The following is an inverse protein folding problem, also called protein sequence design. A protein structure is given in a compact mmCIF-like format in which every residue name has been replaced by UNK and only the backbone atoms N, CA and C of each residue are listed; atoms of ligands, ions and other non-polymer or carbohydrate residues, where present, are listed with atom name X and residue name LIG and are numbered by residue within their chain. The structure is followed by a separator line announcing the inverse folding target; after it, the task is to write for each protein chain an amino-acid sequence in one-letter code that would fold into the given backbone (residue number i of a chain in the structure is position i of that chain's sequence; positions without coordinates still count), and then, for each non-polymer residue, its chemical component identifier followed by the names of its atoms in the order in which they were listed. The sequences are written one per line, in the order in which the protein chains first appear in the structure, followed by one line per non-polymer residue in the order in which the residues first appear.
data_IF_488242512809
#
_entry.id   IF_488242512809
#
_cell.length_a   1.000
_cell.length_b   1.000
_cell.length_c   1.000
_cell.angle_alpha   90.00
_cell.angle_beta   90.00
_cell.angle_gamma   90.00
#
_symmetry.space_group_name_H-M   'P 1'
#
loop_
_entity.id
_entity.type
_entity.pdbx_description
1 polymer ?
#
# COMPACT_ATOMS: atom_id res chain seq x y z
N UNK A 1 -4.49 -3.71 -12.23
CA UNK A 1 -6.08 -4.30 -11.64
C UNK A 1 -6.95 -5.01 -12.48
N UNK A 2 -7.84 -5.43 -12.33
CA UNK A 2 -9.08 -5.52 -13.10
C UNK A 2 -9.39 -7.54 -13.78
N UNK A 3 -8.25 -7.85 -12.89
CA UNK A 3 -8.75 -9.27 -12.98
C UNK A 3 -9.27 -10.49 -12.16
N UNK A 4 -9.20 -9.33 -10.82
CA UNK A 4 -9.42 -9.98 -9.50
C UNK A 4 -10.87 -9.95 -9.42
N UNK A 5 -12.00 -9.09 -9.91
CA UNK A 5 -13.52 -8.43 -9.95
C UNK A 5 -14.08 -9.15 -8.90
N UNK A 6 -13.96 -10.52 -9.58
CA UNK A 6 -14.65 -11.82 -8.92
C UNK A 6 -14.37 -12.20 -7.49
N UNK A 7 -14.95 -12.30 -6.40
CA UNK A 7 -14.47 -13.11 -5.46
C UNK A 7 -13.60 -14.07 -5.32
N UNK A 8 -13.99 -15.10 -6.38
CA UNK A 8 -13.68 -16.50 -6.33
C UNK A 8 -12.32 -16.57 -7.15
N UNK A 9 -12.10 -15.60 -8.19
CA UNK A 9 -10.64 -14.72 -8.75
C UNK A 9 -9.59 -14.58 -7.56
N UNK A 10 -10.17 -13.27 -6.97
CA UNK A 10 -9.43 -12.56 -6.15
C UNK A 10 -9.13 -14.01 -4.36
N UNK A 11 -10.13 -14.93 -4.65
CA UNK A 11 -9.53 -16.02 -3.31
C UNK A 11 -8.65 -16.85 -4.07
N UNK A 12 -8.52 -17.07 -5.19
CA UNK A 12 -7.99 -17.84 -5.58
C UNK A 12 -6.37 -17.64 -5.85
N UNK A 13 -6.21 -16.45 -5.93
CA UNK A 13 -4.95 -15.76 -6.03
C UNK A 13 -4.12 -15.49 -4.63
N UNK A 14 -5.48 -14.92 -3.97
CA UNK A 14 -4.65 -15.38 -2.37
C UNK A 14 -3.95 -16.37 -1.58
N UNK A 15 -4.72 -17.71 -2.16
CA UNK A 15 -4.15 -18.60 -2.29
C UNK A 15 -3.33 -19.78 -2.99
N UNK A 16 -3.02 -18.89 -3.86
CA UNK A 16 -1.39 -18.75 -4.70
C UNK A 16 -0.30 -18.17 -4.16
N UNK A 17 -0.87 -16.70 -3.53
CA UNK A 17 0.08 -15.65 -2.81
C UNK A 17 0.77 -16.19 -1.79
N UNK A 18 -0.24 -16.73 -0.87
CA UNK A 18 0.58 -17.63 0.19
C UNK A 18 0.70 -18.73 0.21
N UNK A 19 0.77 -19.71 -0.71
CA UNK A 19 1.43 -20.60 -1.15
C UNK A 19 2.80 -20.59 -1.84
N UNK A 20 2.91 -19.61 -2.03
CA UNK A 20 3.85 -18.93 -2.83
C UNK A 20 4.90 -18.13 -1.73
N UNK A 21 5.13 -18.28 -0.19
CA UNK A 21 5.52 -17.65 0.92
C UNK A 21 5.09 -16.20 1.17
N UNK A 22 3.78 -15.53 0.72
CA UNK A 22 3.22 -14.27 1.16
C UNK A 22 2.96 -14.77 2.61
N UNK A 23 3.55 -13.44 3.51
CA UNK A 23 3.17 -13.54 5.20
C UNK A 23 1.78 -12.51 5.23
N UNK A 24 1.33 -11.75 4.65
CA UNK A 24 0.28 -10.81 4.34
C UNK A 24 -0.42 -10.55 3.18
N UNK A 25 -1.48 -10.98 2.65
CA UNK A 25 -2.18 -10.61 2.07
C UNK A 25 -2.93 -9.24 2.29
N UNK A 26 -2.45 -8.26 1.00
CA UNK A 26 -3.52 -6.62 1.20
C UNK A 26 -4.59 -7.02 -0.04
N UNK A 27 -5.76 -6.31 0.53
CA UNK A 27 -6.91 -6.59 -0.47
C UNK A 27 -7.52 -5.03 0.03
N UNK A 28 -7.38 -4.48 -1.79
CA UNK A 28 -7.89 -3.10 -2.29
C UNK A 28 -9.30 -3.19 -2.65
N UNK A 29 -10.37 -2.26 -2.25
CA UNK A 29 -11.52 -2.90 -2.92
C UNK A 29 -11.69 -1.47 -4.21
N UNK A 30 -10.24 -0.25 -3.92
CA UNK A 30 -10.05 1.51 -4.88
C UNK A 30 -9.03 0.83 -5.41
N UNK A 31 -8.95 1.88 -6.61
CA UNK A 31 -7.33 1.46 -7.66
C UNK A 31 -6.93 2.55 -6.65
N UNK A 32 -5.37 2.76 -6.43
CA UNK A 32 -4.64 4.18 -5.85
C UNK A 32 -3.50 4.52 -7.04
N UNK A 33 -4.07 4.59 -8.48
CA UNK A 33 -3.49 4.91 -9.32
C UNK A 33 -3.70 5.74 -9.91
N UNK A 34 -2.74 6.93 -10.61
CA UNK A 34 -3.67 8.11 -11.28
C UNK A 34 -4.57 7.47 -12.62
N UNK A 35 -5.47 8.40 -12.09
CA UNK A 35 -6.36 8.44 -13.63
C UNK A 35 -7.66 7.37 -13.35
N UNK A 36 -7.54 6.40 -11.78
CA UNK A 36 -8.76 5.71 -11.84
C UNK A 36 -9.93 6.45 -11.08
N UNK A 37 -11.09 5.76 -11.64
CA UNK A 37 -12.02 5.93 -10.86
C UNK A 37 -12.45 5.99 -9.53
N UNK A 38 -12.73 6.80 -8.79
CA UNK A 38 -13.20 6.95 -7.56
C UNK A 38 -14.57 5.59 -7.58
N UNK A 39 -14.70 5.40 -6.34
CA UNK A 39 -15.74 3.88 -5.85
C UNK A 39 -16.14 4.45 -4.82
N UNK A 40 -17.41 4.12 -4.54
CA UNK A 40 -18.20 4.80 -3.19
C UNK A 40 -17.64 3.72 -2.45
N UNK A 41 -18.08 4.25 -1.10
CA UNK A 41 -17.53 3.43 -0.02
C UNK A 41 -18.00 1.96 0.23
N UNK A 42 -19.62 2.37 0.03
CA UNK A 42 -20.83 1.11 -0.14
C UNK A 42 -19.92 0.04 -1.49
N UNK A 43 -19.70 0.46 -2.43
CA UNK A 43 -19.08 -0.45 -3.33
C UNK A 43 -17.62 -0.88 -2.64
N UNK A 44 -16.70 0.01 -2.63
CA UNK A 44 -15.43 -0.64 -1.71
C UNK A 44 -15.71 -1.51 -0.72
N UNK A 45 -16.81 -1.54 -0.20
CA UNK A 45 -16.83 -2.48 1.39
C UNK A 45 -17.55 -3.51 0.99
N UNK A 46 -18.50 -3.78 -0.36
CA UNK A 46 -19.05 -4.70 -1.02
C UNK A 46 -17.48 -5.76 -1.68
N UNK A 47 -16.75 -5.10 -1.94
CA UNK A 47 -15.94 -5.41 -3.02
C UNK A 47 -14.68 -6.51 -1.83
N UNK A 48 -14.41 -5.81 -0.92
CA UNK A 48 -13.26 -5.97 -0.15
C UNK A 48 -13.88 -7.59 1.17
N UNK A 49 -14.83 -7.04 1.86
CA UNK A 49 -15.68 -7.40 2.91
C UNK A 49 -15.33 -9.27 2.37
N UNK A 50 -16.33 -9.93 0.98
CA UNK A 50 -16.63 -10.88 0.78
C UNK A 50 -14.97 -11.29 0.56
N UNK A 51 -14.14 -11.10 0.37
CA UNK A 51 -12.61 -11.34 -0.47
C UNK A 51 -12.15 -11.88 1.21
N UNK A 52 -11.98 -10.88 1.95
CA UNK A 52 -11.17 -11.05 3.40
C UNK A 52 -11.63 -12.24 3.99
N UNK A 53 -13.41 -12.61 4.19
CA UNK A 53 -13.81 -13.48 4.77
C UNK A 53 -13.58 -14.73 4.65
N UNK A 54 -13.66 -15.20 2.75
CA UNK A 54 -13.37 -16.31 1.99
C UNK A 54 -12.17 -16.85 2.44
N UNK A 55 -11.34 -15.84 2.37
CA UNK A 55 -9.47 -15.86 2.59
C UNK A 55 -9.35 -16.40 3.92
N UNK A 56 -9.93 -15.96 4.67
CA UNK A 56 -10.01 -16.50 6.33
C UNK A 56 -10.57 -17.69 6.18
N UNK A 57 -11.82 -17.89 5.92
CA UNK A 57 -12.34 -19.51 5.54
C UNK A 57 -11.55 -20.50 5.26
N UNK A 58 -10.67 -19.89 3.91
CA UNK A 58 -10.19 -21.12 3.49
C UNK A 58 -8.64 -21.45 3.83
N UNK A 59 -7.82 -19.94 4.84
CA UNK A 59 -6.68 -20.05 5.47
C UNK A 59 -7.05 -19.24 6.84
N UNK A 60 -7.73 -20.10 7.80
CA UNK A 60 -7.60 -18.90 9.35
C UNK A 60 -6.61 -18.51 9.64
N UNK A 61 -5.23 -19.04 9.50
CA UNK A 61 -4.10 -18.50 9.75
C UNK A 61 -3.23 -17.73 8.89
N UNK A 62 -4.16 -16.97 7.94
CA UNK A 62 -3.41 -15.82 6.51
C UNK A 62 -4.05 -14.39 7.43
N UNK A 63 -3.05 -13.53 7.83
CA UNK A 63 -2.61 -12.56 8.16
C UNK A 63 -3.40 -11.66 6.68
N UNK A 64 -4.32 -10.71 6.96
CA UNK A 64 -4.99 -9.75 6.02
C UNK A 64 -5.08 -8.37 6.25
N UNK A 65 -4.53 -7.91 5.37
CA UNK A 65 -4.68 -6.11 5.42
C UNK A 65 -5.96 -5.69 4.61
N UNK A 66 -6.41 -4.30 4.81
CA UNK A 66 -7.15 -3.64 3.75
C UNK A 66 -6.46 -2.64 3.64
N UNK A 67 -6.66 -2.44 2.40
CA UNK A 67 -6.15 -1.20 1.38
C UNK A 67 -6.94 -0.34 1.40
N UNK A 68 -7.66 0.56 1.78
CA UNK A 68 -8.12 2.09 2.14
C UNK A 68 -8.16 3.14 2.78
N UNK A 69 -8.69 3.78 2.28
CA UNK A 69 -8.47 5.53 2.74
C UNK A 69 -10.02 5.93 3.88
N UNK A 70 -10.91 4.52 3.66
CA UNK A 70 -12.13 5.38 4.11
C UNK A 70 -12.55 4.08 5.74
N UNK A 71 -12.95 5.00 6.69
CA UNK A 71 -12.59 4.49 8.08
C UNK A 71 -13.84 3.50 7.93
N UNK A 72 -15.16 3.74 7.34
CA UNK A 72 -16.09 2.80 7.32
C UNK A 72 -15.96 1.67 6.63
N UNK A 73 -14.83 1.74 5.63
CA UNK A 73 -14.36 0.19 5.12
C UNK A 73 -13.66 -0.23 5.73
N UNK A 74 -12.49 0.57 6.27
CA UNK A 74 -11.75 -0.44 7.27
C UNK A 74 -12.38 -0.80 8.33
N UNK A 75 -12.92 -0.37 9.25
CA UNK A 75 -14.31 -1.28 10.21
C UNK A 75 -14.59 -2.43 9.47
N UNK A 76 -15.36 -1.89 8.70
CA UNK A 76 -16.23 -3.49 7.70
C UNK A 76 -15.19 -4.61 7.74
N UNK A 77 -13.99 -4.10 6.83
CA UNK A 77 -12.94 -5.32 6.60
C UNK A 77 -12.40 -5.63 8.29
N UNK A 78 -11.98 -4.91 9.02
CA UNK A 78 -12.02 -5.19 10.79
C UNK A 78 -12.61 -6.37 11.06
N UNK A 79 -13.54 -5.86 11.02
CA UNK A 79 -14.74 -6.97 11.43
C UNK A 79 -14.79 -8.37 10.51
N UNK A 80 -14.73 -8.18 9.47
CA UNK A 80 -14.56 -9.47 8.90
C UNK A 80 -13.31 -10.48 8.88
N UNK A 81 -12.09 -9.75 9.97
CA UNK A 81 -11.00 -10.36 10.06
C UNK A 81 -9.93 -9.86 9.73
N UNK A 82 -9.76 -8.71 9.04
CA UNK A 82 -8.62 -8.23 8.62
C UNK A 82 -7.95 -7.87 9.71
N UNK A 83 -6.50 -8.21 9.96
CA UNK A 83 -5.59 -7.97 11.25
C UNK A 83 -4.77 -6.14 10.96
N UNK A 84 -4.81 -5.82 9.79
CA UNK A 84 -4.27 -4.34 9.54
C UNK A 84 -5.35 -3.99 8.36
N UNK A 85 -4.96 -2.17 9.23
CA UNK A 85 -5.49 -1.03 7.98
C UNK A 85 -4.36 -0.68 7.22
N UNK A 86 -4.32 -0.59 5.78
CA UNK A 86 -3.06 -0.17 5.12
C UNK A 86 -3.97 1.40 4.34
N UNK A 87 -3.65 2.57 5.23
CA UNK A 87 -4.20 3.88 4.77
C UNK A 87 -2.95 4.60 3.74
N UNK A 88 -2.93 4.23 2.42
CA UNK A 88 -2.03 5.16 1.71
C UNK A 88 -2.23 6.48 2.03
N UNK A 89 -3.21 7.25 2.86
CA UNK A 89 -3.35 8.59 2.98
C UNK A 89 -3.00 8.93 4.41
N UNK A 90 -2.52 8.16 5.39
CA UNK A 90 -1.85 8.54 6.48
C UNK A 90 -2.82 8.88 7.46
N UNK A 91 -4.26 8.66 7.42
CA UNK A 91 -5.60 9.47 7.86
C UNK A 91 -5.67 10.52 7.19
N UNK A 92 -5.12 11.18 6.11
CA UNK A 92 -5.41 12.36 5.52
C UNK A 92 -6.84 12.40 4.43
N UNK A 93 -7.17 11.36 4.20
CA UNK A 93 -8.22 10.65 3.21
C UNK A 93 -9.44 10.61 4.07
N UNK A 94 -9.79 10.44 4.89
CA UNK A 94 -11.05 9.99 6.11
C UNK A 94 -10.31 11.02 7.54
N UNK A 95 -10.69 11.87 8.22
CA UNK A 95 -10.47 12.13 9.51
C UNK A 95 -11.02 11.32 10.49
N UNK A 96 -12.28 10.55 10.41
CA UNK A 96 -11.76 9.39 11.35
C UNK A 96 -11.46 8.09 11.25
N UNK A 97 -10.63 8.07 10.20
CA UNK A 97 -9.57 6.86 10.47
C UNK A 97 -9.02 6.37 11.56
N UNK A 98 -8.01 7.49 12.33
CA UNK A 98 -7.48 7.48 13.35
C UNK A 98 -8.29 6.89 14.30
N UNK A 99 -9.08 7.35 14.79
CA UNK A 99 -10.06 7.30 15.90
C UNK A 99 -11.16 5.71 15.75
N UNK A 100 -11.31 5.80 14.08
CA UNK A 100 -11.72 4.29 14.18
C UNK A 100 -11.25 2.99 14.32
N UNK A 101 -9.91 3.47 13.70
CA UNK A 101 -8.71 2.13 13.96
C UNK A 101 -8.42 1.98 15.28
N UNK A 102 -8.50 3.27 15.92
CA UNK A 102 -8.10 2.72 17.44
C UNK A 102 -9.30 2.14 18.26
N UNK A 103 -10.58 2.36 18.18
CA UNK A 103 -11.39 1.36 18.28
C UNK A 103 -11.26 0.01 18.23
N UNK A 104 -10.62 -0.76 17.46
CA UNK A 104 -10.23 -1.77 17.28
C UNK A 104 -8.86 -2.61 17.50
N UNK A 105 -8.64 -3.54 17.14
CA UNK A 105 -6.85 -4.57 17.74
C UNK A 105 -6.20 -4.17 16.39
N UNK A 106 -6.47 -3.89 14.88
CA UNK A 106 -5.67 -3.75 13.65
C UNK A 106 -4.68 -3.24 14.22
N UNK A 107 -3.58 -3.66 13.68
CA UNK A 107 -2.32 -2.75 13.20
C UNK A 107 -2.71 -1.57 11.84
N UNK A 108 -1.91 -0.88 11.92
CA UNK A 108 -2.40 0.47 11.17
C UNK A 108 -0.80 1.30 10.46
N UNK A 109 -0.80 1.21 9.11
CA UNK A 109 0.04 0.92 7.96
C UNK A 109 -0.40 2.98 8.39
N UNK A 110 0.59 3.87 8.61
CA UNK A 110 0.69 4.89 8.30
C UNK A 110 1.46 4.91 6.99
N UNK A 111 0.91 5.43 5.73
CA UNK A 111 1.90 5.81 4.73
C UNK A 111 2.25 7.66 4.52
N UNK A 112 2.98 7.66 3.98
CA UNK A 112 3.42 9.33 3.84
C UNK A 112 2.49 9.61 2.57
N UNK A 113 1.76 10.63 2.25
CA UNK A 113 1.06 10.77 1.29
C UNK A 113 0.82 12.75 1.79
N UNK A 114 0.89 13.26 0.04
CA UNK A 114 1.21 14.65 -0.18
C UNK A 114 0.39 14.60 -1.52
N UNK A 115 -1.49 15.27 -1.72
CA UNK A 115 -2.35 14.82 -2.30
C UNK A 115 -2.80 14.14 -3.03
N UNK A 116 -4.11 13.39 -3.41
CA UNK A 116 -4.48 12.09 -4.46
C UNK A 116 -3.42 12.06 -5.82
N UNK A 117 -3.91 10.99 -6.39
CA UNK A 117 -3.18 10.59 -7.59
C UNK A 117 -3.07 11.33 -8.91
N UNK A 118 -4.22 12.46 -8.80
CA UNK A 118 -4.03 13.52 -10.13
C UNK A 118 -3.31 14.55 -9.44
N UNK A 119 -2.85 14.68 -8.44
CA UNK A 119 -1.95 16.29 -8.20
C UNK A 119 -0.66 15.55 -7.04
N UNK A 120 -0.53 14.56 -6.77
CA UNK A 120 0.51 14.10 -6.10
C UNK A 120 1.91 14.12 -6.80
N UNK A 121 2.06 13.98 -8.49
CA UNK A 121 3.40 14.15 -9.20
C UNK A 121 3.99 15.75 -9.15
N UNK A 122 3.11 16.67 -8.42
CA UNK A 122 3.50 17.99 -8.87
C UNK A 122 3.70 18.36 -7.18
N UNK A 123 3.91 17.53 -5.98
CA UNK A 123 3.82 18.03 -4.85
C UNK A 123 5.55 17.46 -4.02
N UNK A 124 6.43 17.47 -5.13
CA UNK A 124 7.60 16.88 -4.90
C UNK A 124 8.44 17.79 -4.19
N UNK A 125 8.52 18.92 -3.96
CA UNK A 125 9.32 20.04 -3.50
C UNK A 125 9.31 19.75 -2.16
N UNK A 126 10.57 19.44 -1.77
CA UNK A 126 10.73 19.19 -0.19
C UNK A 126 12.02 20.20 0.13
N UNK A 127 12.07 21.44 0.82
CA UNK A 127 13.60 22.42 1.01
C UNK A 127 14.27 21.92 1.73
N UNK A 128 13.90 21.08 2.86
CA UNK A 128 14.85 20.38 3.53
C UNK A 128 15.34 19.14 3.27
N UNK A 129 15.29 18.48 1.99
CA UNK A 129 15.34 17.36 1.19
C UNK A 129 14.28 16.50 1.75
N UNK A 130 13.75 15.05 1.18
CA UNK A 130 12.72 14.49 1.11
C UNK A 130 12.81 13.70 2.14
N UNK A 131 14.27 13.04 2.78
CA UNK A 131 14.06 12.13 3.65
C UNK A 131 13.11 13.05 5.01
N UNK A 132 13.74 14.23 5.78
CA UNK A 132 13.43 15.18 6.52
C UNK A 132 12.39 15.74 6.54
N UNK A 133 11.62 15.85 5.29
CA UNK A 133 10.44 16.38 4.92
C UNK A 133 9.35 15.10 5.34
N UNK A 134 9.91 13.43 4.90
CA UNK A 134 8.93 12.71 5.15
C UNK A 134 8.82 12.45 6.74
N UNK A 135 10.31 12.18 7.14
CA UNK A 135 9.91 12.53 8.75
C UNK A 135 9.45 13.17 9.36
N UNK A 136 9.17 14.27 9.53
CA UNK A 136 8.17 15.65 9.98
C UNK A 136 6.77 15.11 9.65
N UNK A 137 6.63 14.99 8.26
CA UNK A 137 5.16 14.95 8.19
C UNK A 137 4.73 13.24 8.64
N UNK A 138 5.39 12.38 8.32
CA UNK A 138 4.94 10.85 9.39
C UNK A 138 4.72 11.32 10.74
N UNK A 139 6.19 12.03 11.56
CA UNK A 139 5.83 12.31 12.83
C UNK A 139 4.25 13.23 13.39
N UNK A 140 4.13 14.28 12.71
CA UNK A 140 2.79 14.57 12.75
C UNK A 140 1.87 13.62 12.62
N UNK A 141 1.62 13.14 11.66
CA UNK A 141 0.47 11.72 11.50
C UNK A 141 0.31 10.77 12.84
N UNK A 142 1.89 10.48 12.86
CA UNK A 142 1.85 9.43 14.34
C UNK A 142 1.63 10.12 15.56
N UNK A 143 1.30 11.33 15.70
CA UNK A 143 1.53 11.78 17.10
C UNK A 143 -0.14 11.83 17.10
N UNK A 144 -1.18 12.62 15.59
CA UNK A 144 -2.31 12.63 15.09
C UNK A 144 -3.08 11.22 15.54
N UNK A 145 -2.50 10.43 15.13
CA UNK A 145 -2.76 8.72 15.50
C UNK A 145 -3.04 8.19 16.74
N UNK A 146 -1.85 8.41 17.62
CA UNK A 146 -1.49 8.76 18.93
C UNK A 146 -2.47 9.68 19.87
N UNK A 147 -3.12 10.61 19.23
CA UNK A 147 -4.14 11.48 20.08
C UNK A 147 -5.23 11.07 20.19
N UNK A 148 -5.58 10.27 18.56
CA UNK A 148 -6.83 9.56 18.67
C UNK A 148 -7.11 8.49 19.55
N UNK A 149 -5.96 7.69 20.25
CA UNK A 149 -6.33 6.79 20.92
C UNK A 149 -5.27 5.47 20.13
N UNK A 150 -4.44 5.89 18.98
CA UNK A 150 -3.88 4.49 18.40
C UNK A 150 -2.61 4.54 19.21
N UNK A 151 -2.64 3.24 19.85
CA UNK A 151 -1.35 2.57 20.59
C UNK A 151 0.00 2.71 19.31
N UNK A 152 0.86 3.15 19.86
CA UNK A 152 2.42 3.50 19.31
C UNK A 152 2.89 2.33 18.43
N UNK A 153 2.51 0.74 19.22
CA UNK A 153 3.27 -0.24 19.13
C UNK A 153 2.01 -0.81 17.64
N UNK A 154 1.18 -0.81 17.60
CA UNK A 154 0.15 -0.79 16.27
C UNK A 154 0.60 -0.02 15.02
N UNK A 155 1.49 1.02 15.37
CA UNK A 155 1.81 1.86 14.00
C UNK A 155 2.69 0.84 13.24
N UNK A 156 2.78 1.01 12.30
CA UNK A 156 3.59 0.67 10.66
C UNK A 156 3.99 2.37 9.91
N UNK A 157 4.84 2.41 9.66
CA UNK A 157 5.01 3.27 8.75
C UNK A 157 5.50 2.94 7.57
N UNK A 158 4.49 3.76 6.29
CA UNK A 158 5.82 3.63 5.18
C UNK A 158 6.14 4.99 4.17
N UNK A 159 7.09 5.47 3.81
CA UNK A 159 7.38 6.26 3.22
C UNK A 159 6.87 7.15 1.87
N UNK A 160 6.20 6.21 1.70
CA UNK A 160 5.40 6.01 0.69
C UNK A 160 6.37 6.34 -1.01
N UNK A 161 7.28 5.68 -1.19
CA UNK A 161 8.12 5.22 -2.38
C UNK A 161 6.62 5.53 -3.65
N UNK A 162 7.57 6.88 -5.08
CA UNK A 162 6.91 7.18 -5.97
C UNK A 162 5.28 7.97 -5.46
N UNK A 163 4.82 7.64 -4.33
CA UNK A 163 4.05 8.57 -4.02
C UNK A 163 4.52 10.60 -4.11
N UNK A 164 4.42 11.19 -4.34
CA UNK A 164 4.83 12.73 -4.75
C UNK A 164 6.31 12.74 -4.66
N UNK A 165 6.82 11.94 -5.03
CA UNK A 165 8.35 11.82 -5.26
C UNK A 165 9.02 11.79 -6.28
N UNK A 166 9.94 12.44 -6.23
CA UNK A 166 10.89 12.20 -7.97
C UNK A 166 11.15 10.44 -8.12
N UNK A 167 11.83 9.74 -8.48
CA UNK A 167 12.91 8.55 -8.74
C UNK A 167 13.74 8.81 -7.82
N UNK A 168 14.88 9.76 -7.94
CA UNK A 168 16.01 10.38 -7.47
C UNK A 168 15.26 9.84 -5.77
N UNK A 169 14.41 10.86 -5.31
CA UNK A 169 13.79 10.97 -3.82
C UNK A 169 13.20 9.62 -3.51
N UNK A 170 13.12 8.71 -3.99
CA UNK A 170 12.41 7.58 -3.84
C UNK A 170 13.99 6.38 -3.46
N UNK A 171 15.24 6.70 -4.06
CA UNK A 171 15.93 6.08 -3.87
C UNK A 171 16.39 6.43 -2.70
N UNK A 172 16.55 7.73 -2.47
CA UNK A 172 17.13 8.64 -1.31
C UNK A 172 16.29 8.10 -0.26
N UNK A 173 14.64 7.86 -0.15
CA UNK A 173 14.32 7.63 0.77
C UNK A 173 14.67 5.29 1.20
N UNK A 174 14.88 4.87 0.39
CA UNK A 174 15.13 4.02 -0.13
C UNK A 174 16.60 3.65 0.94
N UNK A 175 17.46 4.48 0.65
CA UNK A 175 18.57 4.47 1.17
C UNK A 175 18.92 4.92 2.64
N UNK A 176 17.47 5.53 2.99
CA UNK A 176 17.30 6.45 4.55
C UNK A 176 16.67 5.18 5.40
N UNK A 177 16.34 4.09 4.85
CA UNK A 177 15.67 2.96 5.87
C UNK A 177 16.02 3.31 7.28
N UNK A 178 17.06 2.97 7.20
CA UNK A 178 17.82 2.83 8.67
C UNK A 178 17.05 4.07 9.61
N UNK A 179 16.98 5.14 9.00
CA UNK A 179 17.21 6.94 9.71
C UNK A 179 15.85 6.85 9.34
N UNK A 180 15.20 6.37 8.61
CA UNK A 180 13.49 6.36 8.73
C UNK A 180 12.98 5.24 10.12
N UNK A 181 13.64 4.15 10.46
CA UNK A 181 13.33 3.55 11.19
C UNK A 181 13.46 4.18 12.78
N UNK A 182 14.64 4.98 13.10
CA UNK A 182 15.35 5.04 14.19
C UNK A 182 14.85 6.98 14.71
N UNK A 183 14.48 7.92 13.56
CA UNK A 183 13.65 9.07 13.99
C UNK A 183 12.52 8.84 14.35
N UNK A 184 11.09 7.76 13.87
CA UNK A 184 10.30 7.50 13.62
C UNK A 184 9.83 6.33 14.82
N UNK A 185 10.63 5.75 15.51
CA UNK A 185 10.47 4.47 16.10
C UNK A 185 9.64 3.96 15.69
N UNK A 186 9.42 3.35 14.56
CA UNK A 186 8.30 2.65 14.33
C UNK A 186 8.53 1.46 13.07
N UNK A 187 8.52 0.50 13.47
CA UNK A 187 8.98 0.02 12.02
C UNK A 187 8.43 0.74 10.54
N UNK A 188 9.08 0.14 9.57
CA UNK A 188 9.04 0.51 8.39
C UNK A 188 8.96 -0.23 7.09
N UNK A 189 7.64 -0.28 6.88
CA UNK A 189 7.12 -1.03 5.23
C UNK A 189 7.61 0.02 4.24
N UNK A 190 8.56 -0.96 3.20
CA UNK A 190 8.35 -0.71 2.13
C UNK A 190 7.93 -0.93 0.68
N UNK A 191 7.01 -0.50 0.41
CA UNK A 191 6.36 -0.53 -0.81
C UNK A 191 6.82 -0.01 -2.33
N UNK A 192 7.78 -1.27 -2.54
CA UNK A 192 8.67 -1.15 -3.97
C UNK A 192 8.29 -1.46 -4.92
N UNK A 193 6.99 -2.61 -4.77
CA UNK A 193 6.89 -3.17 -5.68
C UNK A 193 6.07 -2.89 -7.38
N UNK A 194 6.77 -2.58 -8.64
CA UNK A 194 6.32 -2.69 -9.06
C UNK A 194 6.59 -1.01 -9.69
N UNK A 195 7.20 -0.80 -9.00
CA UNK A 195 7.29 1.15 -9.13
C UNK A 195 8.21 1.67 -10.07
N UNK A 196 8.07 2.65 -10.65
CA UNK A 196 8.65 2.70 -12.19
C UNK A 196 9.89 3.66 -11.89
N UNK A 197 10.60 3.89 -10.35
CA UNK A 197 11.82 3.84 -10.04
C UNK A 197 12.47 2.91 -10.30
N UNK A 198 12.02 1.66 -10.17
CA UNK A 198 12.89 0.62 -10.26
C UNK A 198 13.71 0.39 -11.60
N UNK A 199 12.75 0.27 -12.65
CA UNK A 199 12.55 0.38 -13.98
C UNK A 199 14.25 1.26 -14.43
N UNK A 200 14.35 2.28 -14.14
CA UNK A 200 15.19 3.23 -14.14
C UNK A 200 16.35 2.68 -14.15
N UNK A 201 16.46 2.01 -12.70
CA UNK A 201 17.42 1.43 -12.02
C UNK A 201 18.21 0.68 -12.83
N UNK A 202 16.88 -0.69 -13.86
CA UNK A 202 17.39 -1.62 -14.70
C UNK A 202 18.00 -1.12 -16.04
N UNK A 203 17.15 -0.17 -16.49
CA UNK A 203 17.45 0.61 -17.72
C UNK A 203 18.84 1.42 -18.06
N UNK A 204 19.49 1.32 -16.51
CA UNK A 204 21.00 2.14 -16.95
C UNK A 204 20.78 3.59 -17.20
N UNK A 205 19.92 4.34 -16.51
CA UNK A 205 19.83 5.51 -15.99
C UNK A 205 19.57 6.51 -17.22
N UNK A 206 19.31 5.94 -18.61
CA UNK A 206 18.68 7.35 -19.63
C UNK A 206 17.23 7.26 -19.40
N UNK A 207 16.79 8.57 -18.91
CA UNK A 207 15.30 9.17 -19.07
C UNK A 207 14.89 8.92 -19.92
N UNK A 208 14.77 7.82 -20.82
CA UNK A 208 13.77 7.61 -21.74
C UNK A 208 12.75 6.87 -21.25
N UNK A 209 11.66 7.61 -21.76
CA UNK A 209 9.86 7.99 -21.59
C UNK A 209 9.33 6.28 -22.06
N UNK A 210 10.32 5.31 -22.27
CA UNK A 210 9.57 4.22 -22.61
C UNK A 210 9.53 3.22 -21.27
N UNK A 211 8.05 3.58 -20.93
CA UNK A 211 7.47 2.43 -19.69
C UNK A 211 7.85 0.87 -20.49
N UNK A 212 8.76 0.36 -19.28
CA UNK A 212 9.49 -0.92 -19.32
C UNK A 212 8.00 -1.89 -19.77
N UNK A 213 7.91 -2.85 -20.41
CA UNK A 213 6.64 -3.33 -20.07
C UNK A 213 6.48 -3.85 -18.26
N UNK A 214 5.40 -3.68 -17.98
CA UNK A 214 5.35 -4.62 -16.15
C UNK A 214 6.08 -6.26 -16.25
N UNK A 215 6.09 -6.64 -17.40
CA UNK A 215 5.84 -7.99 -17.48
C UNK A 215 7.93 -7.73 -17.18
N UNK A 216 8.60 -6.81 -17.40
CA UNK A 216 9.94 -6.98 -17.84
C UNK A 216 10.54 -6.80 -15.97
N UNK A 217 9.71 -5.81 -15.40
CA UNK A 217 9.73 -5.59 -13.85
C UNK A 217 9.49 -7.02 -12.78
N UNK A 218 9.17 -8.13 -13.62
CA UNK A 218 8.93 -9.30 -12.57
C UNK A 218 10.39 -10.13 -12.24
N UNK A 219 11.48 -9.45 -13.11
CA UNK A 219 12.60 -10.07 -13.59
C UNK A 219 13.84 -9.57 -12.86
N UNK A 220 13.63 -8.47 -12.22
CA UNK A 220 15.16 -8.29 -11.23
C UNK A 220 15.52 -8.81 -10.50
N UNK A 221 16.43 -9.91 -10.76
CA UNK A 221 17.63 -10.39 -9.71
C UNK A 221 17.71 -10.02 -8.44
N UNK A 222 17.31 -8.62 -8.05
CA UNK A 222 17.67 -8.13 -6.73
C UNK A 222 16.26 -8.47 -5.59
N UNK A 223 16.30 -9.07 -4.80
CA UNK A 223 15.17 -9.79 -3.85
C UNK A 223 15.10 -8.09 -2.68
N UNK A 224 14.41 -7.50 -3.25
CA UNK A 224 13.37 -6.04 -2.44
C UNK A 224 12.92 -7.25 -1.58
N UNK A 225 12.87 -7.35 -0.29
CA UNK A 225 11.53 -8.21 0.09
C UNK A 225 10.08 -7.32 0.12
N UNK A 226 9.35 -7.53 -0.57
CA UNK A 226 7.92 -6.91 -0.64
C UNK A 226 7.54 -7.65 0.09
N UNK A 227 7.12 -7.09 1.36
CA UNK A 227 6.31 -7.17 2.37
C UNK A 227 4.46 -6.89 1.96
N UNK A 228 3.96 -7.66 0.97
CA UNK A 228 2.86 -7.42 0.68
C UNK A 228 2.57 -7.78 -1.01
N UNK A 229 1.68 -8.25 -1.53
CA UNK A 229 1.35 -8.19 -2.88
C UNK A 229 -0.28 -7.84 -2.77
N UNK A 230 -0.04 -6.78 -2.88
CA UNK A 230 -1.65 -5.87 -3.37
C UNK A 230 -2.66 -6.31 -3.80
N UNK A 231 -3.90 -7.11 -3.91
CA UNK A 231 -4.96 -7.88 -4.75
C UNK A 231 -5.87 -6.46 -4.65
N UNK A 232 -5.85 -5.36 -5.57
CA UNK A 232 -6.43 -4.60 -6.10
C UNK A 232 -7.60 -5.15 -6.89
N UNK A 233 -8.68 -4.77 -6.48
CA UNK A 233 -9.98 -5.29 -6.66
C UNK A 233 -10.57 -4.16 -7.69
N UNK A 234 -10.34 -3.71 -8.68
CA UNK A 234 -10.39 -2.78 -9.58
C UNK A 234 -11.73 -2.30 -10.05
N UNK A 235 -11.80 -1.37 -10.81
CA UNK A 235 -13.10 -0.86 -11.38
C UNK A 235 -12.89 -1.53 -12.25
N UNK A 236 -14.34 -1.56 -13.20
CA UNK A 236 -14.73 -2.21 -14.83
C UNK A 236 -14.06 -1.75 -15.45
N UNK A 237 -12.72 -2.22 -16.19
CA UNK A 237 -11.67 -1.20 -17.50
C UNK A 237 -10.64 -2.21 -17.69
N UNK A 238 -10.43 -2.96 -18.66
CA UNK A 238 -9.11 -3.04 -19.13
C UNK A 238 -8.00 -4.47 -18.24
N UNK A 239 -8.02 -5.05 -19.26
CA UNK A 239 -7.27 -6.59 -19.02
C UNK A 239 -5.58 -6.20 -19.46
N UNK A 240 -4.52 -6.80 -18.37
CA UNK A 240 -3.23 -7.17 -18.57
C UNK A 240 -2.89 -8.13 -17.26
N UNK A 241 -2.20 -8.98 -18.36
CA UNK A 241 -1.82 -10.51 -17.32
C UNK A 241 -0.16 -10.19 -17.03
N UNK A 242 -0.45 -10.97 -15.57
CA UNK A 242 1.21 -11.06 -14.93
C UNK A 242 1.68 -12.79 -15.51
N UNK A 243 2.98 -12.82 -15.46
CA UNK A 243 3.49 -13.76 -15.80
C UNK A 243 4.13 -14.51 -14.27
N UNK A 244 4.20 -15.56 -14.59
CA UNK A 244 4.68 -16.43 -12.73
C UNK A 244 6.13 -16.28 -12.73
N UNK A 245 6.30 -16.44 -11.85
CA UNK A 245 7.82 -16.11 -11.74
C UNK A 245 7.91 -17.85 -11.11
N UNK A 246 8.95 -18.36 -11.65
CA UNK A 246 9.70 -19.52 -11.78
C UNK A 246 10.72 -19.48 -10.57
N UNK A 247 11.46 -20.46 -9.80
CA UNK A 247 12.61 -20.29 -9.04
C UNK A 247 13.03 -20.12 -8.13
#
# INVERSE_FOLDING_TARGET
GGRWYQRDAALKHALVLLDEGADIIDIGGESTRPGAAKVDIEEETARVVPVIEAILQARPQAVVSVDTIHAATALAAVAAGAAIVNDVSGGLGDRAMHRAVAGTQAAYICQHWRGNPQTMDRLTDYPDGVVAGVINELNQRLEQAQAAGLAKERIIVDPGLGFAKTHEQSWQLLAATQRLQEELAAPVLIGASRKRFLTLAVAGGTDTARAADPAQRADSPRRVTVLGVLIEIPSTGTRRRLPHARG
#
